data_IF_849240796372
#
_entry.id   IF_849240796372
#
_cell.length_a   1.000
_cell.length_b   1.000
_cell.length_c   1.000
_cell.angle_alpha   90.00
_cell.angle_beta   90.00
_cell.angle_gamma   90.00
#
_symmetry.space_group_name_H-M   'P 1'
#
loop_
_entity.id
_entity.type
_entity.pdbx_description
1 polymer ?
#
# COMPACT_ATOMS: atom_id res chain seq x y z
N UNK A 1 -45.00 19.41 20.78
CA UNK A 1 -44.60 18.32 19.52
C UNK A 1 -43.66 19.18 18.13
N UNK A 2 -42.14 18.50 18.32
CA UNK A 2 -41.23 18.41 17.21
C UNK A 2 -40.24 17.26 17.90
N UNK A 3 -40.42 16.21 17.24
CA UNK A 3 -39.62 15.03 17.69
C UNK A 3 -38.75 15.35 16.44
N UNK A 4 -37.41 15.81 17.11
CA UNK A 4 -36.29 16.08 15.76
C UNK A 4 -35.78 14.44 15.34
N UNK A 5 -36.36 14.33 14.06
CA UNK A 5 -35.57 13.12 13.22
C UNK A 5 -34.04 13.59 13.00
N UNK A 6 -33.53 12.77 14.31
CA UNK A 6 -31.44 12.96 13.92
C UNK A 6 -32.02 11.49 13.35
N UNK A 7 -32.33 11.72 11.96
CA UNK A 7 -31.46 10.70 10.77
C UNK A 7 -30.07 10.26 10.91
N UNK A 8 -29.58 9.44 11.71
CA UNK A 8 -28.25 8.90 11.63
C UNK A 8 -28.56 8.29 10.13
N UNK A 9 -27.85 8.98 9.18
CA UNK A 9 -27.20 8.23 7.98
C UNK A 9 -25.91 8.13 8.32
N UNK A 10 -25.99 6.64 8.97
CA UNK A 10 -25.14 5.38 9.17
C UNK A 10 -24.36 5.49 7.77
N UNK A 11 -23.62 6.48 6.75
CA UNK A 11 -23.26 5.78 5.66
C UNK A 11 -21.90 4.47 5.94
N UNK A 12 -22.73 3.33 5.54
CA UNK A 12 -21.91 2.05 5.13
C UNK A 12 -20.84 2.69 4.03
N UNK A 13 -19.96 2.79 4.88
CA UNK A 13 -18.42 3.00 4.48
C UNK A 13 -18.10 1.28 3.49
N UNK A 14 -17.55 1.80 2.47
CA UNK A 14 -17.28 0.51 1.32
C UNK A 14 -15.50 0.47 1.27
N UNK A 15 -15.53 -0.94 1.66
CA UNK A 15 -13.59 -1.41 1.62
C UNK A 15 -13.07 -0.47 0.73
N UNK A 16 -13.51 -0.31 -0.72
CA UNK A 16 -12.87 0.45 -1.58
C UNK A 16 -12.57 1.58 -1.43
N UNK A 17 -13.64 2.65 -0.39
CA UNK A 17 -13.26 3.72 -0.22
C UNK A 17 -12.37 3.57 0.97
N UNK A 18 -11.95 3.14 2.03
CA UNK A 18 -11.34 2.67 2.74
C UNK A 18 -10.40 2.69 2.16
N UNK A 19 -9.62 2.13 1.19
CA UNK A 19 -8.26 1.94 0.24
C UNK A 19 -8.13 2.52 -0.60
N UNK A 20 -9.18 3.96 -0.87
CA UNK A 20 -8.57 4.64 -1.87
C UNK A 20 -8.50 5.77 -0.76
N UNK A 21 -9.07 6.24 0.45
CA UNK A 21 -8.73 6.76 1.28
C UNK A 21 -6.85 6.59 2.20
N UNK A 22 -6.60 5.44 1.79
CA UNK A 22 -5.39 5.13 2.82
C UNK A 22 -4.34 5.59 1.73
N UNK A 23 -4.73 5.11 0.19
CA UNK A 23 -4.23 5.96 -1.27
C UNK A 23 -3.98 7.47 -1.15
N UNK A 24 -5.12 7.84 -0.78
CA UNK A 24 -4.85 9.30 -0.90
C UNK A 24 -3.79 9.65 -0.09
N UNK A 25 -3.88 9.37 1.22
CA UNK A 25 -2.90 9.58 2.70
C UNK A 25 -1.76 9.56 2.29
N UNK A 26 -1.55 8.27 1.83
CA UNK A 26 -0.04 8.00 1.22
C UNK A 26 0.28 8.61 -0.07
N UNK A 27 -0.24 9.15 -0.76
CA UNK A 27 0.24 10.55 -1.72
C UNK A 27 0.49 11.81 -1.04
N UNK A 28 -0.23 11.88 -0.40
CA UNK A 28 -0.17 13.43 0.56
C UNK A 28 1.45 13.14 1.66
N UNK A 29 1.57 12.29 2.26
CA UNK A 29 2.83 12.12 2.94
C UNK A 29 3.47 12.20 2.39
N UNK A 30 3.79 11.53 0.96
CA UNK A 30 5.22 11.35 -0.09
C UNK A 30 5.49 12.15 -0.64
N UNK A 31 4.40 14.12 -0.58
CA UNK A 31 4.35 14.87 -1.34
C UNK A 31 5.19 15.91 -0.32
N UNK A 32 4.48 15.54 0.72
CA UNK A 32 5.44 16.46 2.18
C UNK A 32 6.41 16.22 2.99
N UNK A 33 7.01 15.13 1.96
CA UNK A 33 8.26 14.38 2.66
C UNK A 33 8.02 13.44 3.97
N UNK A 34 6.89 13.32 4.53
CA UNK A 34 6.86 12.72 5.83
C UNK A 34 6.91 11.04 4.92
N UNK A 35 7.83 10.44 5.31
CA UNK A 35 8.56 9.22 4.98
C UNK A 35 8.06 8.44 6.14
N UNK A 36 8.06 8.84 7.33
CA UNK A 36 7.38 7.59 8.03
C UNK A 36 6.10 8.00 8.41
N UNK A 37 5.40 8.40 7.89
CA UNK A 37 3.87 8.08 7.48
C UNK A 37 3.65 7.68 6.32
N UNK A 38 4.42 7.88 5.62
CA UNK A 38 3.91 6.59 3.81
C UNK A 38 4.97 5.48 4.01
N UNK A 39 5.88 4.88 5.05
CA UNK A 39 5.97 3.89 5.29
C UNK A 39 5.28 2.87 5.87
N UNK A 40 4.54 3.72 6.81
CA UNK A 40 3.38 3.14 7.85
C UNK A 40 2.46 3.32 7.26
N UNK A 41 2.05 3.65 6.23
CA UNK A 41 0.73 3.74 5.83
C UNK A 41 0.40 2.63 4.68
N UNK A 42 1.81 2.16 3.72
CA UNK A 42 2.11 0.53 2.84
C UNK A 42 2.15 -0.36 4.20
N UNK A 43 2.23 -0.59 4.82
CA UNK A 43 2.59 -1.66 5.93
C UNK A 43 0.76 -1.58 6.56
N UNK A 44 0.21 -0.71 6.70
CA UNK A 44 -1.67 -0.66 7.19
C UNK A 44 -2.34 -1.26 5.51
N UNK A 45 -1.89 -0.88 4.59
CA UNK A 45 -1.97 -1.49 3.32
C UNK A 45 -2.30 -2.90 3.17
N UNK A 46 -0.86 -3.41 3.59
CA UNK A 46 -0.64 -4.84 3.88
C UNK A 46 -1.29 -5.55 4.49
N UNK A 47 -1.80 -5.44 5.87
CA UNK A 47 -2.22 -5.97 6.90
C UNK A 47 -4.08 -5.64 5.76
N UNK A 48 -4.29 -5.02 5.63
CA UNK A 48 -5.76 -4.86 5.07
C UNK A 48 -6.01 -5.39 3.66
N UNK A 49 -4.69 -5.86 3.02
CA UNK A 49 -4.91 -6.95 1.84
C UNK A 49 -4.72 -8.49 2.28
N UNK A 50 -4.20 -8.63 3.27
CA UNK A 50 -3.93 -10.39 3.89
C UNK A 50 -5.03 -10.67 3.40
N UNK A 51 -6.23 -11.02 3.77
CA UNK A 51 -7.51 -11.86 3.14
C UNK A 51 -7.82 -11.92 1.59
N UNK A 52 -6.91 -11.17 0.91
CA UNK A 52 -7.16 -11.52 -0.63
C UNK A 52 -5.84 -11.62 -1.33
N UNK A 53 -4.79 -12.13 -0.24
CA UNK A 53 -3.78 -12.77 -0.79
C UNK A 53 -3.71 -14.09 -1.80
N UNK A 54 -3.52 -14.00 -2.78
CA UNK A 54 -3.36 -15.25 -3.56
C UNK A 54 -2.15 -15.63 -4.21
N UNK A 55 -1.85 -17.06 -4.86
CA UNK A 55 -0.60 -17.48 -4.71
C UNK A 55 0.77 -16.42 -5.42
N UNK A 56 0.38 -15.98 -6.80
CA UNK A 56 0.91 -14.99 -7.22
C UNK A 56 1.21 -14.00 -6.85
N UNK A 57 0.73 -12.89 -5.67
CA UNK A 57 1.38 -12.35 -5.23
C UNK A 57 2.01 -12.60 -3.93
N UNK A 58 1.60 -14.06 -2.87
CA UNK A 58 2.34 -14.81 -2.50
C UNK A 58 4.35 -15.17 -2.86
N UNK A 59 4.18 -15.32 -3.92
CA UNK A 59 5.44 -15.46 -4.87
C UNK A 59 5.98 -14.01 -5.12
N UNK A 60 5.53 -13.27 -5.79
CA UNK A 60 6.16 -11.90 -5.98
C UNK A 60 6.64 -11.18 -4.44
N UNK A 61 6.03 -11.31 -3.59
CA UNK A 61 6.53 -11.33 -2.26
C UNK A 61 7.72 -11.91 -1.87
N UNK A 62 7.94 -13.21 -1.76
CA UNK A 62 8.86 -14.32 -1.32
C UNK A 62 10.37 -13.36 -2.75
N UNK A 63 9.90 -13.14 -3.96
CA UNK A 63 10.72 -12.41 -4.67
C UNK A 63 11.36 -11.38 -4.34
N UNK A 64 10.58 -10.07 -3.85
CA UNK A 64 10.79 -8.53 -2.90
C UNK A 64 12.22 -9.09 -1.92
N UNK A 65 11.23 -10.13 -0.87
CA UNK A 65 12.17 -10.64 0.44
C UNK A 65 13.74 -11.25 -0.05
N UNK A 66 13.69 -11.76 -1.37
CA UNK A 66 15.22 -12.51 -1.74
C UNK A 66 16.09 -11.04 -2.02
N UNK A 67 15.60 -10.19 -2.76
CA UNK A 67 15.68 -9.40 -3.69
C UNK A 67 16.52 -8.58 -2.70
N UNK A 68 15.56 -7.85 -1.71
CA UNK A 68 16.12 -6.83 -0.64
C UNK A 68 16.73 -7.22 0.54
N UNK A 69 17.07 -8.48 0.35
CA UNK A 69 17.85 -9.79 1.85
C UNK A 69 19.12 -8.37 1.65
N UNK A 70 19.49 -8.53 3.21
CA UNK A 70 20.54 -7.12 3.53
C UNK A 70 22.15 -8.26 3.58
N UNK A 71 22.70 -7.90 3.08
CA UNK A 71 23.87 -8.50 2.63
C UNK A 71 25.43 -8.11 3.54
N UNK A 72 24.95 -7.34 4.54
CA UNK A 72 26.33 -6.67 5.58
C UNK A 72 26.81 -5.45 5.61
N UNK A 73 27.91 -5.35 6.59
CA UNK A 73 28.37 -3.47 6.85
C UNK A 73 29.38 -3.90 7.88
N UNK A 74 30.43 -2.59 7.63
CA UNK A 74 31.39 -2.92 8.05
C UNK A 74 31.47 -2.23 9.74
N UNK A 75 30.33 -1.57 9.59
CA UNK A 75 30.37 -0.69 10.92
C UNK A 75 28.83 -0.93 11.39
N UNK A 76 28.55 -0.93 12.92
CA UNK A 76 27.14 -0.89 13.33
C UNK A 76 26.74 0.51 12.65
N UNK A 77 27.11 2.09 12.20
CA UNK A 77 26.08 2.50 11.65
C UNK A 77 25.69 2.42 10.27
N UNK A 78 26.81 1.77 9.64
CA UNK A 78 27.02 1.45 8.15
C UNK A 78 25.64 0.10 7.86
N UNK A 79 25.96 -0.30 9.08
CA UNK A 79 24.58 -1.25 8.87
C UNK A 79 23.30 -1.08 9.47
N UNK A 80 22.59 0.04 10.34
CA UNK A 80 22.14 0.34 10.30
C UNK A 80 21.36 1.13 9.12
N UNK A 81 21.99 2.07 8.39
CA UNK A 81 21.99 2.90 7.59
C UNK A 81 21.64 1.96 6.34
N UNK A 82 22.29 1.38 6.10
CA UNK A 82 22.22 0.39 4.73
C UNK A 82 20.83 -0.52 5.00
N UNK A 83 20.29 -1.42 6.31
CA UNK A 83 18.89 -1.68 6.29
C UNK A 83 18.18 -0.93 6.64
N UNK A 84 18.18 0.72 6.47
CA UNK A 84 16.87 1.66 6.73
C UNK A 84 17.09 1.93 5.11
N UNK A 85 17.40 1.81 4.28
CA UNK A 85 17.60 2.01 2.65
C UNK A 85 17.19 0.79 2.37
N UNK A 86 17.44 -0.20 2.62
CA UNK A 86 16.95 -1.72 1.95
C UNK A 86 15.53 -2.01 2.44
N UNK A 87 15.09 -1.69 3.47
CA UNK A 87 13.69 -1.73 4.19
C UNK A 87 12.36 -0.93 3.23
N UNK A 88 13.22 0.42 3.42
CA UNK A 88 12.72 1.58 2.15
C UNK A 88 11.93 0.77 1.11
N UNK A 89 12.96 0.72 0.10
CA UNK A 89 13.21 0.30 -1.19
C UNK A 89 12.04 -1.16 -1.42
N UNK A 90 12.25 -1.87 -0.26
CA UNK A 90 11.34 -3.10 -0.10
C UNK A 90 10.20 -2.56 0.34
N UNK A 91 10.21 -1.81 1.48
CA UNK A 91 8.63 -1.61 1.24
C UNK A 91 8.03 -0.64 -0.44
N UNK A 92 8.20 0.53 -0.35
CA UNK A 92 7.80 0.82 -2.26
C UNK A 92 7.63 -0.52 -2.82
N UNK A 93 8.53 -1.43 -3.42
CA UNK A 93 8.64 -3.10 -4.10
C UNK A 93 7.02 -3.67 -3.59
N UNK A 94 6.74 -3.75 -2.30
CA UNK A 94 5.57 -4.27 -1.94
C UNK A 94 4.64 -3.48 -1.80
N UNK A 95 4.03 -2.08 -2.06
CA UNK A 95 3.67 -1.32 -2.46
C UNK A 95 2.70 -1.49 -3.93
N UNK A 96 3.93 -1.73 -4.69
CA UNK A 96 3.79 -2.23 -6.47
C UNK A 96 2.76 -3.52 -6.18
N UNK A 97 3.06 -4.83 -5.52
CA UNK A 97 2.54 -6.03 -5.69
C UNK A 97 1.20 -6.03 -5.03
N UNK A 98 1.10 -4.86 -4.03
CA UNK A 98 -0.16 -4.77 -3.14
C UNK A 98 -1.23 -4.19 -4.06
N UNK A 99 -0.55 -3.18 -4.74
CA UNK A 99 -1.65 -2.31 -6.37
C UNK A 99 -2.04 -3.24 -6.69
N UNK A 100 -1.30 -4.28 -7.35
CA UNK A 100 -1.54 -4.82 -8.32
C UNK A 100 -2.80 -6.30 -7.78
N UNK A 101 -2.60 -6.58 -6.34
CA UNK A 101 -3.23 -7.25 -6.16
C UNK A 101 -5.05 -6.38 -5.58
N UNK A 102 -4.66 -5.65 -5.10
CA UNK A 102 -6.14 -4.92 -5.26
C UNK A 102 -6.67 -5.08 -6.45
N UNK A 103 -6.28 -4.66 -7.51
CA UNK A 103 -6.76 -4.35 -9.09
C UNK A 103 -7.43 -6.11 -9.42
N UNK A 104 -6.59 -6.81 -8.87
CA UNK A 104 -7.01 -8.00 -9.43
C UNK A 104 -8.10 -8.78 -8.49
N UNK A 105 -8.61 -8.00 -7.08
CA UNK A 105 -9.77 -8.61 -6.79
C UNK A 105 -10.58 -7.67 -7.30
N UNK A 106 -10.59 -6.96 -7.87
CA UNK A 106 -11.13 -5.71 -8.28
C UNK A 106 -11.75 -4.48 -7.09
N UNK A 107 -10.75 -4.66 -5.98
CA UNK A 107 -11.24 -3.46 -4.67
C UNK A 107 -10.34 -2.19 -5.53
N UNK A 108 -9.51 -1.97 -7.01
CA UNK A 108 -9.11 -0.56 -7.29
C UNK A 108 -9.03 -0.89 -8.81
N UNK A 109 -9.50 0.59 -9.61
CA UNK A 109 -9.75 0.43 -11.01
C UNK A 109 -8.49 -0.43 -11.49
N UNK A 110 -8.60 -1.53 -12.59
CA UNK A 110 -7.44 -1.27 -13.27
C UNK A 110 -6.85 0.12 -13.73
N UNK A 111 -5.58 0.22 -13.80
CA UNK A 111 -4.61 1.42 -14.33
C UNK A 111 -4.82 1.56 -15.44
N UNK A 112 -5.43 2.44 -16.16
CA UNK A 112 -5.70 3.30 -17.22
C UNK A 112 -4.88 3.26 -18.01
N UNK A 113 -4.12 2.03 -19.10
CA UNK A 113 -3.12 2.12 -19.52
C UNK A 113 -3.11 3.58 -20.23
N UNK A 114 -2.50 4.91 -20.41
CA UNK A 114 -2.76 6.16 -21.00
C UNK A 114 -1.82 5.39 -22.63
N UNK A 115 -2.79 5.39 -23.80
CA UNK A 115 -2.67 4.32 -25.24
C UNK A 115 -3.41 4.07 -25.48
N UNK A 116 -3.59 3.12 -25.27
CA UNK A 116 -5.58 2.28 -26.03
C UNK A 116 -6.39 3.06 -25.99
N UNK A 117 -6.59 3.89 -26.64
CA UNK A 117 -8.11 4.31 -27.32
C UNK A 117 -8.19 3.32 -28.18
N UNK A 118 -9.32 2.40 -27.78
CA UNK A 118 -9.88 1.48 -29.26
C UNK A 118 -9.75 2.02 -30.21
N UNK A 119 -8.70 1.82 -31.36
CA UNK A 119 -8.89 1.58 -32.35
C UNK A 119 -9.64 0.08 -33.15
#
# INVERSE_FOLDING_TARGET
MTKGLYVEHQKKISFEDVLLDLLLKMNYAKAVNDESAYYSLIEHFEKLMIPYADTKFKEEIEKIDREYRYNGGSTPVEVASKRATIRKQKLDAKLGALLKLARRVGLLPAAKVPGRSNM
#
